data_IF_255718753695
#
_entry.id   IF_255718753695
#
_cell.length_a   1.000
_cell.length_b   1.000
_cell.length_c   1.000
_cell.angle_alpha   90.00
_cell.angle_beta   90.00
_cell.angle_gamma   90.00
#
_symmetry.space_group_name_H-M   'P 1'
#
loop_
_entity.id
_entity.type
_entity.pdbx_description
1 polymer ?
#
# COMPACT_ATOMS: atom_id res chain seq x y z
N UNK A 1 -49.17 45.14 -28.23
CA UNK A 1 -48.28 43.88 -28.89
C UNK A 1 -46.61 43.90 -28.10
N UNK A 2 -46.30 43.38 -26.98
CA UNK A 2 -45.57 43.40 -26.90
C UNK A 2 -44.92 42.20 -26.57
N UNK A 3 -43.57 42.19 -27.75
CA UNK A 3 -42.46 40.78 -27.74
C UNK A 3 -41.80 40.85 -26.40
N UNK A 4 -42.13 39.19 -25.83
CA UNK A 4 -41.51 38.60 -24.89
C UNK A 4 -40.23 38.12 -25.10
N UNK A 5 -39.01 38.18 -25.22
CA UNK A 5 -37.58 37.88 -25.63
C UNK A 5 -37.38 37.28 -24.55
N UNK A 6 -37.39 35.55 -24.78
CA UNK A 6 -37.03 34.46 -23.87
C UNK A 6 -35.34 34.57 -23.55
N UNK A 7 -34.38 35.20 -23.01
CA UNK A 7 -33.00 34.77 -23.28
C UNK A 7 -33.24 33.17 -22.65
N UNK A 8 -32.91 32.33 -23.05
CA UNK A 8 -32.60 30.80 -22.90
C UNK A 8 -30.71 30.48 -22.22
N UNK A 9 -30.82 30.51 -20.83
CA UNK A 9 -29.55 30.92 -20.55
C UNK A 9 -28.95 28.95 -20.25
N UNK A 10 -28.43 28.91 -21.20
CA UNK A 10 -27.47 27.60 -21.22
C UNK A 10 -26.55 27.12 -21.06
N UNK A 11 -27.04 26.84 -19.79
CA UNK A 11 -25.45 26.39 -18.77
C UNK A 11 -25.11 25.09 -19.00
N UNK A 12 -23.37 25.27 -19.62
CA UNK A 12 -22.70 24.20 -20.26
C UNK A 12 -22.17 23.60 -18.97
N UNK A 13 -22.95 22.67 -18.52
CA UNK A 13 -21.90 21.58 -17.75
C UNK A 13 -21.14 20.87 -18.20
N UNK A 14 -19.53 21.40 -18.19
CA UNK A 14 -18.33 21.24 -18.71
C UNK A 14 -17.98 19.91 -18.10
N UNK A 15 -18.14 18.72 -18.26
CA UNK A 15 -18.05 17.45 -18.02
C UNK A 15 -16.57 17.33 -18.64
N UNK A 16 -15.57 17.33 -18.65
CA UNK A 16 -14.15 16.99 -19.35
C UNK A 16 -13.84 15.84 -19.24
N UNK A 17 -14.83 14.89 -19.47
CA UNK A 17 -14.60 13.65 -20.05
C UNK A 17 -13.72 13.50 -21.28
N UNK A 18 -12.44 13.43 -20.89
CA UNK A 18 -11.96 12.84 -22.81
C UNK A 18 -12.27 11.78 -23.04
N UNK A 19 -12.91 11.26 -24.12
CA UNK A 19 -13.37 10.26 -24.83
C UNK A 19 -11.98 9.18 -25.18
N UNK A 20 -11.91 8.13 -24.79
CA UNK A 20 -10.73 7.33 -24.60
C UNK A 20 -10.08 7.43 -26.12
N UNK A 21 -8.71 7.37 -26.08
CA UNK A 21 -8.25 7.67 -27.44
C UNK A 21 -8.39 6.49 -28.68
N UNK A 22 -9.36 6.73 -29.64
CA UNK A 22 -9.86 5.62 -30.58
C UNK A 22 -8.10 5.02 -31.40
N UNK A 23 -8.19 3.62 -30.98
CA UNK A 23 -6.70 3.42 -31.30
C UNK A 23 -6.29 2.04 -30.80
N UNK A 24 -5.81 1.16 -31.46
CA UNK A 24 -5.44 -0.20 -31.20
C UNK A 24 -4.02 0.14 -30.23
N UNK A 25 -3.32 -0.79 -29.78
CA UNK A 25 -2.15 -0.86 -28.89
C UNK A 25 -1.10 0.03 -29.44
N UNK A 26 -0.36 1.24 -29.13
CA UNK A 26 0.71 1.81 -29.26
C UNK A 26 1.80 0.98 -28.27
N UNK A 27 3.09 1.44 -28.86
CA UNK A 27 4.11 0.91 -28.39
C UNK A 27 4.57 2.07 -26.97
N UNK A 28 4.65 1.27 -25.91
CA UNK A 28 5.18 2.36 -24.73
C UNK A 28 5.71 1.18 -23.73
N UNK A 29 6.51 2.17 -22.93
CA UNK A 29 7.19 1.91 -21.39
C UNK A 29 6.45 2.36 -19.98
N UNK A 30 5.73 1.61 -19.41
CA UNK A 30 5.31 2.18 -17.91
C UNK A 30 6.65 1.61 -16.96
N UNK A 31 7.01 2.93 -16.26
CA UNK A 31 7.77 2.94 -15.23
C UNK A 31 7.18 2.33 -13.78
N UNK A 32 6.89 1.47 -13.52
CA UNK A 32 5.96 0.75 -12.69
C UNK A 32 7.57 0.86 -10.80
N UNK A 33 7.20 1.85 -10.22
CA UNK A 33 8.24 2.05 -8.86
C UNK A 33 7.37 1.07 -7.87
N UNK A 34 8.42 1.04 -6.58
CA UNK A 34 7.87 0.65 -5.58
C UNK A 34 9.11 0.77 -4.57
N UNK A 35 8.98 0.89 -3.19
CA UNK A 35 9.68 1.01 -1.93
C UNK A 35 10.43 -0.43 -1.99
N UNK A 36 9.88 -1.55 -1.82
CA UNK A 36 9.93 -2.58 -1.62
C UNK A 36 11.61 -3.18 -2.41
N UNK A 37 12.15 -3.99 -1.69
CA UNK A 37 13.72 -4.40 -2.39
C UNK A 37 13.13 -5.64 -2.91
N UNK A 38 14.40 -5.92 -3.64
CA UNK A 38 14.41 -6.85 -4.62
C UNK A 38 13.97 -8.32 -3.57
N UNK A 39 13.40 -9.22 -4.36
CA UNK A 39 13.37 -10.70 -3.08
C UNK A 39 12.17 -10.28 -2.36
N UNK A 40 11.80 -9.58 -2.47
CA UNK A 40 10.17 -9.64 -2.03
C UNK A 40 9.07 -10.42 -2.82
N UNK A 41 7.83 -10.62 -2.28
CA UNK A 41 6.87 -11.04 -2.81
C UNK A 41 6.14 -9.99 -3.58
N UNK A 42 5.91 -8.96 -2.97
CA UNK A 42 5.98 -7.75 -4.05
C UNK A 42 6.61 -7.32 -5.43
N UNK A 43 7.76 -7.44 -5.04
CA UNK A 43 8.65 -6.99 -6.54
C UNK A 43 8.49 -8.37 -7.44
N UNK A 44 8.27 -9.61 -6.59
CA UNK A 44 7.84 -10.53 -7.52
C UNK A 44 6.48 -10.69 -8.22
N UNK A 45 5.72 -10.06 -7.56
CA UNK A 45 4.16 -9.98 -8.08
C UNK A 45 4.45 -8.75 -8.83
N UNK A 46 5.48 -7.90 -9.04
CA UNK A 46 5.61 -6.70 -9.99
C UNK A 46 6.05 -7.39 -11.65
N UNK A 47 7.29 -7.96 -11.57
CA UNK A 47 7.66 -9.03 -12.79
C UNK A 47 6.56 -10.07 -13.14
N UNK A 48 5.73 -10.45 -12.50
CA UNK A 48 4.91 -11.20 -12.91
C UNK A 48 3.83 -10.73 -13.71
N UNK A 49 3.49 -9.17 -13.33
CA UNK A 49 3.00 -8.68 -14.09
C UNK A 49 3.46 -7.89 -15.06
N UNK A 50 4.75 -7.83 -15.34
CA UNK A 50 5.29 -7.65 -16.65
C UNK A 50 5.44 -7.86 -17.26
N UNK A 51 5.73 -9.56 -16.82
CA UNK A 51 5.74 -10.75 -17.89
C UNK A 51 3.84 -10.48 -18.65
N UNK A 52 3.47 -10.42 -17.84
CA UNK A 52 1.86 -10.67 -18.40
C UNK A 52 1.45 -9.27 -19.03
N UNK A 53 1.42 -8.19 -19.55
CA UNK A 53 1.35 -7.06 -19.67
C UNK A 53 2.13 -7.37 -20.90
N UNK A 54 3.35 -7.89 -21.23
CA UNK A 54 4.21 -8.23 -22.46
C UNK A 54 3.61 -9.53 -23.13
N UNK A 55 2.89 -10.10 -22.68
CA UNK A 55 2.29 -11.20 -22.91
C UNK A 55 0.93 -10.62 -23.70
N UNK A 56 -0.01 -9.91 -22.96
CA UNK A 56 -1.26 -9.61 -23.27
C UNK A 56 -1.02 -8.57 -24.68
N UNK A 57 -0.17 -7.77 -24.44
CA UNK A 57 0.42 -6.81 -25.58
C UNK A 57 0.93 -6.96 -26.69
N UNK A 58 1.40 -8.25 -26.94
CA UNK A 58 2.10 -8.79 -27.91
C UNK A 58 3.69 -8.07 -27.93
N UNK A 59 3.97 -7.68 -27.14
CA UNK A 59 5.07 -6.92 -26.64
C UNK A 59 5.16 -5.59 -26.87
N UNK A 60 4.41 -5.25 -27.09
CA UNK A 60 4.29 -3.60 -27.79
C UNK A 60 4.26 -2.88 -26.48
N UNK A 61 3.62 -3.47 -25.25
CA UNK A 61 3.69 -2.37 -23.88
C UNK A 61 5.10 -3.12 -23.36
N UNK A 62 5.87 -2.67 -22.71
CA UNK A 62 6.79 -2.62 -21.89
C UNK A 62 6.82 -2.24 -20.18
N UNK A 63 6.24 -3.12 -19.39
CA UNK A 63 6.63 -2.64 -17.81
C UNK A 63 7.88 -2.75 -17.47
N UNK A 64 9.31 -1.30 -17.01
CA UNK A 64 10.11 -1.55 -16.50
C UNK A 64 10.01 -1.36 -14.79
N UNK A 65 10.45 -2.36 -13.82
CA UNK A 65 10.17 -2.24 -12.56
C UNK A 65 11.65 -1.27 -12.17
N UNK A 66 11.28 -0.55 -10.97
CA UNK A 66 11.96 0.27 -10.42
C UNK A 66 11.94 -0.03 -8.66
N UNK A 67 12.53 -0.83 -8.06
CA UNK A 67 12.27 -1.49 -6.49
C UNK A 67 13.10 -0.39 -5.50
N UNK A 68 13.42 0.04 -4.29
CA UNK A 68 13.97 0.14 -3.47
C UNK A 68 13.84 1.82 -3.33
N UNK A 69 13.22 2.35 -3.81
CA UNK A 69 12.98 3.56 -3.81
C UNK A 69 13.17 4.42 -4.84
N UNK A 70 14.24 3.36 -6.26
CA UNK A 70 14.41 4.46 -7.44
C UNK A 70 14.27 5.71 -7.68
N UNK A 71 12.78 5.39 -7.70
CA UNK A 71 11.76 6.39 -8.68
C UNK A 71 11.56 7.40 -7.59
N UNK A 72 11.71 7.52 -6.38
CA UNK A 72 11.71 8.36 -5.21
C UNK A 72 10.82 7.24 -3.94
N UNK A 73 11.09 7.81 -2.78
CA UNK A 73 9.88 7.33 -1.48
C UNK A 73 8.42 7.34 -2.11
N UNK A 74 7.66 6.90 -0.83
CA UNK A 74 6.46 6.74 -1.31
C UNK A 74 5.55 7.73 -1.62
N UNK A 75 5.77 8.75 -0.78
CA UNK A 75 4.88 10.06 -0.59
C UNK A 75 5.21 10.91 -2.24
N UNK A 76 6.45 10.88 -2.52
CA UNK A 76 7.43 11.40 -3.75
C UNK A 76 7.01 10.37 -5.06
N UNK A 77 6.94 9.25 -5.26
CA UNK A 77 6.78 8.74 -6.69
C UNK A 77 5.46 8.58 -6.37
N UNK A 78 3.86 8.74 -5.31
CA UNK A 78 2.71 9.24 -5.95
C UNK A 78 2.87 10.68 -6.52
N UNK A 79 3.44 11.83 -6.06
CA UNK A 79 3.53 12.95 -6.68
C UNK A 79 4.00 12.74 -7.81
N UNK A 80 5.09 12.31 -8.32
CA UNK A 80 5.70 12.07 -9.66
C UNK A 80 4.18 11.29 -10.46
N UNK A 81 3.36 9.86 -10.07
CA UNK A 81 2.60 10.00 -10.90
C UNK A 81 1.24 10.89 -10.69
N UNK A 82 0.70 11.77 -9.75
CA UNK A 82 0.28 12.74 -10.00
C UNK A 82 0.59 13.92 -11.17
N UNK A 83 1.42 13.68 -11.18
CA UNK A 83 1.92 14.96 -12.38
C UNK A 83 2.38 14.71 -13.60
N UNK A 84 2.06 12.86 -13.26
CA UNK A 84 2.32 12.27 -14.90
C UNK A 84 4.24 12.71 -14.96
N UNK A 85 4.41 12.34 -14.48
CA UNK A 85 6.48 12.20 -14.52
C UNK A 85 6.37 10.92 -14.89
N UNK A 86 5.77 10.22 -14.14
CA UNK A 86 6.01 8.37 -13.97
C UNK A 86 4.37 7.91 -14.20
N UNK A 87 4.61 6.84 -14.65
CA UNK A 87 3.15 6.14 -15.04
C UNK A 87 2.25 5.40 -13.86
N UNK A 88 3.34 4.33 -13.25
CA UNK A 88 3.02 3.85 -12.07
C UNK A 88 2.89 3.42 -11.28
N UNK A 89 3.17 3.14 -9.83
CA UNK A 89 3.85 2.98 -8.95
C UNK A 89 2.96 1.95 -7.64
N UNK A 90 3.35 1.51 -7.03
CA UNK A 90 2.72 0.62 -5.84
C UNK A 90 2.96 1.61 -4.61
N UNK A 91 2.00 1.83 -3.71
CA UNK A 91 1.64 3.28 -2.54
C UNK A 91 1.07 2.45 -1.40
N UNK A 92 0.97 3.14 -0.22
CA UNK A 92 0.56 2.71 1.11
C UNK A 92 -1.02 3.42 0.78
N UNK A 93 -2.11 2.74 1.59
CA UNK A 93 -3.39 3.48 1.18
C UNK A 93 -3.64 4.59 2.19
N UNK A 94 -2.47 4.90 2.97
CA UNK A 94 -2.39 5.83 3.81
C UNK A 94 -1.63 7.09 2.97
N UNK A 95 -0.93 7.04 2.07
CA UNK A 95 -0.67 8.50 1.70
C UNK A 95 -1.65 8.68 0.51
N UNK A 96 -2.99 7.29 -0.37
CA UNK A 96 -4.39 7.98 -0.64
C UNK A 96 -4.96 8.87 0.44
N UNK A 97 -5.00 8.30 1.14
CA UNK A 97 -5.83 9.21 2.97
C UNK A 97 -5.40 10.68 2.73
N UNK A 98 -4.01 10.74 2.41
CA UNK A 98 -3.60 11.94 2.86
C UNK A 98 -3.70 12.68 1.60
N UNK A 99 -3.69 12.44 0.68
CA UNK A 99 -4.14 13.25 -0.87
C UNK A 99 -5.02 13.11 -0.83
N UNK A 100 -6.85 13.16 -0.14
CA UNK A 100 -7.99 13.36 -0.01
C UNK A 100 -8.78 12.13 0.13
N UNK A 101 -8.66 10.97 -0.91
CA UNK A 101 -9.07 9.71 -0.63
C UNK A 101 -9.05 9.44 0.90
N UNK A 102 -9.81 9.63 1.55
CA UNK A 102 -10.07 9.51 3.27
C UNK A 102 -10.51 8.39 3.27
N UNK A 103 -11.04 8.06 2.53
CA UNK A 103 -11.87 5.88 2.76
C UNK A 103 -10.71 5.52 2.53
N UNK A 104 -9.16 5.26 2.08
CA UNK A 104 -8.66 4.64 2.28
C UNK A 104 -7.96 4.52 3.55
N UNK A 105 -8.47 5.10 4.70
CA UNK A 105 -7.69 5.01 5.94
C UNK A 105 -8.30 3.83 6.67
N UNK A 106 -9.79 3.43 6.05
CA UNK A 106 -10.31 1.79 6.28
C UNK A 106 -9.37 0.61 6.70
N UNK A 107 -8.61 0.33 5.68
CA UNK A 107 -7.42 -0.61 5.37
C UNK A 107 -5.90 0.08 5.81
N UNK A 108 -5.99 0.78 7.04
CA UNK A 108 -4.94 1.44 7.47
C UNK A 108 -5.43 1.03 9.01
N UNK A 109 -5.68 0.96 9.26
CA UNK A 109 -6.30 0.82 10.67
C UNK A 109 -5.56 -0.81 11.46
N UNK A 110 -5.03 -0.53 12.57
CA UNK A 110 -4.43 -1.70 13.06
C UNK A 110 -5.23 -2.67 13.30
N UNK A 111 -5.31 -4.29 13.32
CA UNK A 111 -5.88 -5.04 13.36
C UNK A 111 -7.33 -4.84 12.86
N UNK A 112 -7.32 -3.98 11.57
CA UNK A 112 -8.98 -3.91 11.24
C UNK A 112 -9.32 -5.47 10.06
N UNK A 113 -7.98 -5.97 9.74
CA UNK A 113 -8.39 -7.79 9.56
C UNK A 113 -8.10 -8.61 9.98
N UNK A 114 -8.81 -9.36 10.37
CA UNK A 114 -8.66 -10.74 10.66
C UNK A 114 -7.62 -11.60 10.95
N UNK A 115 -7.60 -12.14 9.37
CA UNK A 115 -6.33 -12.41 8.78
C UNK A 115 -5.75 -12.23 7.52
N UNK A 116 -5.43 -13.19 7.21
CA UNK A 116 -4.55 -12.49 5.50
C UNK A 116 -5.93 -12.93 4.88
N UNK A 117 -6.31 -14.01 4.73
CA UNK A 117 -7.63 -14.98 3.86
C UNK A 117 -8.75 -13.57 4.01
N UNK A 118 -9.24 -13.01 5.34
CA UNK A 118 -9.94 -11.97 5.48
C UNK A 118 -9.44 -10.38 4.21
N UNK A 119 -8.34 -10.05 4.89
CA UNK A 119 -7.95 -8.97 3.91
C UNK A 119 -8.08 -9.61 2.35
N UNK A 120 -7.39 -10.38 2.00
CA UNK A 120 -8.27 -10.92 0.55
C UNK A 120 -9.16 -10.93 -0.50
N UNK A 121 -10.57 -11.33 0.87
CA UNK A 121 -11.62 -11.59 0.48
C UNK A 121 -11.94 -9.94 0.63
N UNK A 122 -11.51 -9.46 1.48
CA UNK A 122 -11.76 -7.82 0.98
C UNK A 122 -11.18 -6.82 0.30
N UNK A 123 -9.65 -7.08 -0.21
CA UNK A 123 -9.60 -6.53 -0.98
C UNK A 123 -9.27 -6.83 -2.41
N UNK A 124 -9.84 -8.02 -2.98
CA UNK A 124 -10.28 -8.59 -4.08
C UNK A 124 -11.74 -8.88 -4.29
N UNK A 125 -12.78 -8.39 -3.54
CA UNK A 125 -13.98 -8.54 -3.63
C UNK A 125 -14.19 -7.36 -3.78
N UNK A 126 -15.87 -7.06 -3.71
CA UNK A 126 -16.37 -5.66 -3.57
C UNK A 126 -16.13 -4.45 -2.72
N UNK A 127 -16.22 -4.55 -1.66
CA UNK A 127 -15.03 -3.35 -0.58
C UNK A 127 -14.13 -2.97 -1.53
N UNK A 128 -12.82 -3.64 -1.90
CA UNK A 128 -11.76 -3.32 -2.49
C UNK A 128 -11.92 -2.59 -3.98
N UNK A 129 -13.13 -3.06 -5.11
CA UNK A 129 -13.18 -2.17 -5.98
C UNK A 129 -14.06 -1.36 -5.64
N UNK A 130 -14.96 -0.80 -4.78
CA UNK A 130 -15.61 0.54 -4.22
C UNK A 130 -14.32 1.35 -4.00
N UNK A 131 -13.99 1.06 -3.06
CA UNK A 131 -12.27 1.87 -2.24
C UNK A 131 -11.52 1.97 -3.15
N UNK A 132 -11.54 1.13 -4.35
CA UNK A 132 -10.55 2.14 -5.58
C UNK A 132 -10.91 2.89 -6.38
N UNK A 133 -12.59 2.53 -6.79
CA UNK A 133 -13.47 3.94 -7.03
C UNK A 133 -13.49 5.12 -6.66
N UNK A 134 -13.05 5.39 -5.08
CA UNK A 134 -12.93 6.59 -4.42
C UNK A 134 -11.54 7.62 -4.74
N UNK A 135 -10.48 6.75 -5.76
CA UNK A 135 -9.42 7.22 -5.55
C UNK A 135 -9.53 8.41 -6.73
N UNK A 136 -9.75 8.86 -7.33
CA UNK A 136 -9.86 9.56 -9.01
C UNK A 136 -11.37 10.72 -8.77
N UNK A 137 -12.56 10.27 -8.21
CA UNK A 137 -13.24 11.49 -7.60
C UNK A 137 -12.39 12.16 -6.72
N UNK A 138 -11.90 11.83 -5.23
CA UNK A 138 -11.50 12.91 -4.26
C UNK A 138 -10.12 13.33 -4.91
N UNK A 139 -10.03 13.44 -6.07
CA UNK A 139 -8.69 14.61 -7.07
C UNK A 139 -7.20 13.90 -6.87
N UNK A 140 -7.15 13.42 -6.86
CA UNK A 140 -5.67 12.58 -6.44
C UNK A 140 -5.13 12.41 -7.63
N UNK A 141 -5.78 12.86 -8.55
CA UNK A 141 -5.05 12.62 -10.34
C UNK A 141 -4.36 11.49 -10.02
N UNK A 142 -4.96 10.44 -10.11
CA UNK A 142 -4.64 9.04 -9.93
C UNK A 142 -5.89 7.56 -9.87
N UNK A 143 -5.16 7.35 -11.04
CA UNK A 143 -6.45 5.65 -11.21
C UNK A 143 -6.12 4.59 -10.25
N UNK A 144 -6.84 4.27 -9.36
CA UNK A 144 -6.77 2.86 -8.73
C UNK A 144 -6.72 1.52 -9.42
N UNK A 145 -6.12 1.20 -9.65
CA UNK A 145 -5.80 -0.28 -10.60
C UNK A 145 -6.10 -1.59 -9.96
N UNK A 146 -5.44 -1.67 -8.76
CA UNK A 146 -6.14 -3.01 -7.48
C UNK A 146 -5.17 -3.04 -6.45
N UNK A 147 -5.43 -3.74 -5.58
CA UNK A 147 -4.79 -4.22 -4.66
C UNK A 147 -3.70 -5.30 -4.77
N UNK A 148 -2.61 -5.38 -4.03
CA UNK A 148 -2.51 -6.54 -3.64
C UNK A 148 -1.76 -6.56 -1.93
N UNK A 149 -1.62 -8.25 -1.72
CA UNK A 149 -1.37 -7.99 -0.07
C UNK A 149 0.20 -8.08 -0.06
N UNK A 150 0.70 -7.84 1.15
CA UNK A 150 2.56 -7.65 1.41
C UNK A 150 2.52 -9.13 2.46
N UNK A 151 1.09 -9.25 3.45
CA UNK A 151 1.49 -10.26 4.36
C UNK A 151 1.82 -9.09 5.57
N UNK A 152 1.51 -9.88 6.84
CA UNK A 152 1.69 -9.02 8.40
C UNK A 152 2.50 -8.38 8.66
N UNK A 153 1.97 -7.37 9.08
CA UNK A 153 3.71 -6.67 9.44
C UNK A 153 3.67 -6.47 10.93
N UNK A 154 5.36 -6.73 11.29
CA UNK A 154 6.07 -7.44 12.48
C UNK A 154 6.45 -6.18 12.75
N UNK A 155 6.44 -6.61 14.14
CA UNK A 155 7.55 -5.49 14.90
C UNK A 155 9.43 -5.77 15.00
N UNK A 156 10.38 -5.17 14.44
CA UNK A 156 11.96 -5.90 14.96
C UNK A 156 12.45 -4.95 15.62
N UNK A 157 13.50 -4.75 16.34
CA UNK A 157 14.09 -4.02 17.23
C UNK A 157 15.50 -4.93 17.57
N UNK A 158 16.25 -3.93 18.21
CA UNK A 158 18.02 -3.60 18.83
C UNK A 158 17.27 -4.96 19.97
N UNK A 159 16.76 -4.73 21.04
CA UNK A 159 16.15 -5.28 22.44
C UNK A 159 15.02 -6.24 22.10
N UNK A 160 14.81 -7.76 22.92
CA UNK A 160 13.81 -8.36 22.94
C UNK A 160 12.77 -7.09 23.42
N UNK A 161 11.32 -7.37 22.16
CA UNK A 161 10.23 -7.03 22.48
C UNK A 161 9.03 -8.72 22.82
N UNK A 162 8.48 -8.54 23.97
CA UNK A 162 7.93 -9.88 24.30
C UNK A 162 6.35 -9.80 24.74
N UNK A 163 6.24 -8.51 25.20
CA UNK A 163 5.28 -7.95 25.86
C UNK A 163 4.86 -6.38 25.14
N UNK A 164 3.54 -6.30 25.95
CA UNK A 164 3.07 -4.58 25.54
C UNK A 164 3.93 -4.01 26.25
N UNK A 165 4.66 -4.05 27.15
CA UNK A 165 5.18 -3.07 28.51
C UNK A 165 6.43 -2.72 27.68
N UNK A 166 7.19 -3.60 26.81
CA UNK A 166 8.96 -3.79 26.07
C UNK A 166 8.57 -2.85 25.41
N UNK A 167 7.46 -2.25 24.93
CA UNK A 167 7.75 -0.74 24.02
C UNK A 167 7.65 0.08 24.18
N UNK A 168 8.06 0.51 25.82
CA UNK A 168 7.40 1.74 26.67
C UNK A 168 9.46 2.01 26.59
N UNK A 169 9.31 3.28 25.65
CA UNK A 169 10.29 4.01 25.54
C UNK A 169 11.63 3.95 24.35
N UNK A 170 10.98 3.11 23.33
CA UNK A 170 12.00 2.78 22.33
C UNK A 170 11.51 3.34 20.96
N UNK A 171 12.12 4.06 20.70
CA UNK A 171 12.03 4.83 19.33
C UNK A 171 12.40 3.57 18.51
N UNK A 172 10.89 3.97 17.93
CA UNK A 172 10.18 3.74 16.61
C UNK A 172 9.87 4.19 15.23
N UNK A 173 10.41 3.90 14.36
CA UNK A 173 10.43 4.09 12.77
C UNK A 173 9.52 4.04 12.21
N UNK A 174 8.50 4.60 12.09
CA UNK A 174 7.34 4.29 11.22
C UNK A 174 6.86 4.83 9.88
N UNK A 175 5.87 4.88 9.42
CA UNK A 175 5.94 6.09 8.02
C UNK A 175 5.63 6.95 8.10
N UNK A 176 5.50 7.76 7.52
CA UNK A 176 5.37 9.11 7.37
C UNK A 176 3.88 9.20 7.15
N UNK A 177 3.11 9.20 8.16
CA UNK A 177 1.27 9.01 8.22
C UNK A 177 0.79 9.60 9.49
N UNK A 178 0.11 9.55 9.42
CA UNK A 178 -0.40 9.97 10.84
C UNK A 178 -0.80 8.88 11.53
N UNK A 179 -1.90 7.72 10.85
CA UNK A 179 -2.27 6.51 11.55
C UNK A 179 -0.95 5.97 12.28
N UNK A 180 0.01 5.28 11.39
CA UNK A 180 1.19 4.70 12.54
C UNK A 180 1.93 5.28 13.25
N UNK A 181 2.46 6.97 13.28
CA UNK A 181 2.33 7.96 14.74
C UNK A 181 1.67 7.67 15.36
N UNK A 182 0.15 7.65 15.25
CA UNK A 182 -0.59 7.70 16.70
C UNK A 182 -0.67 6.19 17.52
N UNK A 183 0.10 4.99 16.48
CA UNK A 183 -0.42 3.51 16.10
C UNK A 183 1.13 3.12 17.39
N UNK A 184 2.37 3.91 17.25
CA UNK A 184 3.01 3.38 18.09
C UNK A 184 3.15 3.96 18.99
N UNK A 185 2.75 5.63 19.23
CA UNK A 185 2.84 6.03 20.26
C UNK A 185 1.81 5.45 21.27
N UNK A 186 0.42 5.03 20.87
CA UNK A 186 -0.35 4.21 21.51
C UNK A 186 0.24 3.17 21.92
N UNK A 187 1.28 2.35 21.57
CA UNK A 187 1.74 1.23 22.14
C UNK A 187 3.23 1.64 23.13
N UNK A 188 3.13 2.87 23.52
CA UNK A 188 3.91 3.55 24.51
C UNK A 188 5.20 3.82 23.92
N UNK A 189 5.40 3.56 22.74
CA UNK A 189 6.93 3.80 21.76
C UNK A 189 7.18 5.43 21.47
N UNK A 190 8.07 6.07 21.38
CA UNK A 190 8.59 7.60 20.36
C UNK A 190 8.48 6.87 18.93
N UNK A 191 7.16 7.39 18.40
CA UNK A 191 7.32 7.58 17.01
C UNK A 191 8.44 8.45 16.02
N UNK A 192 9.22 7.91 15.09
CA UNK A 192 10.16 8.61 14.31
C UNK A 192 9.72 8.60 12.44
N UNK A 193 8.76 9.42 12.38
CA UNK A 193 8.74 9.09 10.97
C UNK A 193 9.23 9.58 10.09
N UNK A 194 10.31 8.50 9.27
CA UNK A 194 11.28 8.69 8.65
C UNK A 194 11.08 7.73 6.95
N UNK A 195 12.09 8.19 5.54
CA UNK A 195 11.60 7.36 4.91
C UNK A 195 11.78 5.95 4.79
N UNK A 196 11.93 4.97 4.32
CA UNK A 196 11.94 3.46 4.24
C UNK A 196 13.12 3.25 3.60
N UNK A 197 14.09 4.22 2.94
CA UNK A 197 15.32 4.16 2.65
C UNK A 197 16.51 4.56 3.24
N UNK A 198 15.99 5.24 4.46
CA UNK A 198 16.79 5.97 5.27
C UNK A 198 17.14 4.74 6.74
N UNK A 199 15.65 3.45 6.34
CA UNK A 199 15.94 3.09 7.95
C UNK A 199 16.85 2.38 8.45
N UNK A 200 17.41 1.64 7.34
CA UNK A 200 18.63 0.68 7.97
C UNK A 200 19.95 1.31 8.49
N UNK A 201 20.44 2.79 8.27
CA UNK A 201 20.98 3.92 8.86
C UNK A 201 20.85 4.17 9.89
N UNK A 202 19.57 5.05 10.03
CA UNK A 202 18.64 5.13 11.03
C UNK A 202 19.03 4.21 12.60
N UNK A 203 18.54 2.87 11.89
CA UNK A 203 18.91 1.69 13.04
C UNK A 203 20.54 1.77 13.37
N UNK A 204 21.44 1.03 12.37
CA UNK A 204 22.45 1.71 12.26
C UNK A 204 23.32 2.78 13.79
N UNK A 205 22.79 3.79 13.32
CA UNK A 205 23.46 4.99 14.12
C UNK A 205 22.55 5.50 15.17
N UNK A 206 21.61 4.39 15.82
CA UNK A 206 20.89 4.56 16.52
C UNK A 206 19.87 6.04 17.15
N UNK A 207 19.46 6.25 15.77
CA UNK A 207 18.56 7.33 15.77
C UNK A 207 17.02 6.80 16.14
N UNK A 208 16.92 5.32 15.75
CA UNK A 208 16.06 4.24 15.84
C UNK A 208 16.35 3.22 16.57
N UNK A 209 15.18 2.76 17.46
CA UNK A 209 15.76 1.24 17.72
C UNK A 209 15.04 -0.28 16.92
N UNK A 210 14.35 0.19 16.22
CA UNK A 210 13.69 -0.61 15.38
C UNK A 210 12.67 -0.31 14.71
N UNK A 211 11.77 -1.08 13.80
CA UNK A 211 10.90 -0.73 12.72
C UNK A 211 9.86 -1.79 12.77
N UNK A 212 9.23 -1.62 11.87
CA UNK A 212 7.83 -2.62 11.52
C UNK A 212 7.96 -2.53 10.04
N UNK A 213 7.74 -4.16 9.51
CA UNK A 213 7.63 -4.47 8.21
C UNK A 213 7.06 -5.68 7.96
N UNK A 214 6.44 -6.24 7.32
CA UNK A 214 6.41 -7.76 6.65
C UNK A 214 7.50 -8.68 6.56
N UNK A 215 8.19 -9.89 6.93
CA UNK A 215 9.27 -10.92 7.48
C UNK A 215 9.86 -10.81 5.78
N UNK A 216 9.38 -10.42 4.92
CA UNK A 216 10.38 -10.44 3.57
C UNK A 216 10.86 -9.35 3.28
N UNK A 217 10.57 -8.42 3.78
CA UNK A 217 10.84 -6.72 3.92
C UNK A 217 11.99 -6.38 4.78
N UNK A 218 11.72 -7.24 5.88
CA UNK A 218 13.02 -7.42 7.09
C UNK A 218 14.06 -8.06 7.09
N UNK A 219 13.85 -9.14 5.91
CA UNK A 219 15.42 -10.07 5.39
C UNK A 219 15.30 -9.58 4.31
N UNK A 220 14.75 -8.87 3.31
CA UNK A 220 15.33 -8.50 2.49
C UNK A 220 15.97 -7.25 1.96
N UNK A 221 15.77 -6.54 3.57
CA UNK A 221 16.02 -5.02 3.29
C UNK A 221 17.68 -5.38 4.46
N UNK A 222 17.56 -6.11 4.53
CA UNK A 222 18.76 -6.76 5.54
C UNK A 222 18.78 -6.16 6.79
N UNK A 223 17.85 -5.87 7.82
CA UNK A 223 17.12 -5.19 8.87
C UNK A 223 17.69 -6.20 9.95
N UNK A 224 17.81 -7.62 10.05
CA UNK A 224 17.91 -8.51 10.49
C UNK A 224 19.79 -8.39 10.85
N UNK A 225 20.34 -7.42 10.12
CA UNK A 225 21.85 -7.07 10.22
C UNK A 225 22.27 -6.30 11.54
N UNK A 226 20.97 -4.99 11.33
CA UNK A 226 21.19 -3.88 12.70
C UNK A 226 20.12 -4.42 14.00
N UNK A 227 18.87 -5.47 13.65
CA UNK A 227 17.92 -5.71 14.61
C UNK A 227 17.97 -7.51 14.45
N UNK A 228 18.04 -8.20 15.94
CA UNK A 228 17.88 -9.81 15.97
C UNK A 228 16.84 -10.03 16.94
N UNK A 229 15.93 -9.04 16.52
CA UNK A 229 14.78 -9.81 17.59
C UNK A 229 13.31 -8.84 16.72
N UNK A 230 12.57 -10.14 16.29
CA UNK A 230 11.26 -9.91 15.52
C UNK A 230 10.10 -10.09 16.58
N UNK A 231 9.27 -9.49 16.71
CA UNK A 231 8.04 -10.27 17.30
C UNK A 231 6.92 -9.94 16.57
N UNK A 232 6.36 -11.20 16.00
CA UNK A 232 5.31 -11.46 15.59
C UNK A 232 3.50 -11.00 16.22
N UNK A 233 3.42 -9.96 15.84
CA UNK A 233 2.20 -9.00 16.91
C UNK A 233 1.22 -8.84 15.25
N UNK A 234 1.59 -8.97 14.57
CA UNK A 234 0.40 -8.94 13.01
C UNK A 234 -0.34 -7.73 13.18
N UNK A 235 0.28 -6.47 13.52
CA UNK A 235 -0.63 -5.41 13.95
C UNK A 235 -1.62 -4.98 13.29
N UNK A 236 -0.80 -5.50 11.71
CA UNK A 236 -1.42 -4.44 10.40
C UNK A 236 -1.13 -5.53 9.21
N UNK A 237 -1.90 -5.48 8.61
CA UNK A 237 -2.44 -6.41 7.33
C UNK A 237 -2.56 -5.42 6.12
N UNK A 238 -1.18 -4.49 5.93
CA UNK A 238 -1.80 -3.01 5.29
C UNK A 238 -1.76 -3.82 3.94
N UNK A 239 -2.58 -3.75 2.81
CA UNK A 239 -2.65 -3.91 1.38
C UNK A 239 -1.50 -2.74 1.22
N UNK A 240 -1.04 -3.32 -0.18
CA UNK A 240 -0.55 -2.52 -1.06
C UNK A 240 -1.31 -1.66 -2.28
N UNK A 241 -1.98 -0.51 -2.80
CA UNK A 241 -2.43 -0.08 -3.63
C UNK A 241 -1.84 0.03 -4.99
N UNK A 242 -1.85 -0.27 -5.99
CA UNK A 242 -1.40 0.00 -7.44
C UNK A 242 -2.38 1.17 -7.96
N UNK A 243 -1.47 2.20 -8.14
CA UNK A 243 -1.92 3.44 -9.08
C UNK A 243 -1.48 3.58 -10.50
N UNK A 244 -2.27 4.19 -11.29
CA UNK A 244 -1.73 4.85 -12.41
C UNK A 244 -1.64 6.11 -12.29
N UNK A 245 -0.72 7.05 -13.06
CA UNK A 245 -1.30 8.09 -13.21
C UNK A 245 -2.35 8.77 -14.46
N UNK A 246 -3.40 9.06 -13.29
CA UNK A 246 -4.77 9.75 -14.37
C UNK A 246 -4.29 10.44 -15.90
N UNK A 247 -3.18 11.34 -15.69
CA UNK A 247 -2.90 11.86 -16.57
C UNK A 247 -2.03 10.99 -17.70
N UNK A 248 -1.63 10.23 -17.21
CA UNK A 248 -1.44 9.32 -18.46
C UNK A 248 -2.00 8.43 -18.61
N UNK A 249 -2.89 7.70 -18.03
CA UNK A 249 -4.73 6.87 -18.06
C UNK A 249 -5.06 7.32 -18.88
N UNK A 250 -5.29 8.22 -19.24
CA UNK A 250 -6.52 9.56 -20.05
C UNK A 250 -5.83 9.85 -21.65
N UNK A 251 -4.40 8.96 -21.78
CA UNK A 251 -3.60 8.91 -23.15
C UNK A 251 -3.75 7.40 -23.74
N UNK A 252 -4.06 6.54 -22.63
CA UNK A 252 -4.36 5.53 -22.89
C UNK A 252 -5.27 4.50 -24.25
N UNK A 253 -5.37 3.71 -25.07
CA UNK A 253 -6.74 3.18 -25.51
C UNK A 253 -7.37 2.35 -24.29
N UNK A 254 -9.01 2.25 -24.38
CA UNK A 254 -9.45 1.43 -23.91
C UNK A 254 -8.99 0.02 -24.34
N UNK A 255 -7.92 -0.94 -25.31
CA UNK A 255 -7.33 -1.92 -25.38
C UNK A 255 -6.34 -2.06 -24.56
N UNK A 256 -5.19 -0.48 -24.40
CA UNK A 256 -4.34 -0.45 -23.48
C UNK A 256 -4.15 -0.84 -22.07
N UNK A 257 -5.55 -0.09 -21.27
CA UNK A 257 -6.02 -0.41 -19.86
C UNK A 257 -6.27 -1.68 -19.77
N UNK A 258 -7.29 -2.20 -20.85
CA UNK A 258 -7.90 -3.39 -20.49
C UNK A 258 -6.31 -4.28 -20.00
N UNK A 259 -5.68 -4.30 -21.28
CA UNK A 259 -4.37 -4.82 -20.36
C UNK A 259 -3.92 -4.82 -19.41
N UNK A 260 -3.83 -3.30 -19.16
CA UNK A 260 -3.01 -3.27 -17.75
C UNK A 260 -4.14 -4.06 -16.61
N UNK A 261 -5.34 -3.78 -16.46
CA UNK A 261 -6.22 -4.56 -15.72
C UNK A 261 -6.19 -6.02 -15.86
N UNK A 262 -6.28 -6.86 -16.85
CA UNK A 262 -6.10 -8.12 -17.06
C UNK A 262 -4.83 -8.71 -16.46
N UNK A 263 -4.07 -7.71 -16.68
CA UNK A 263 -2.47 -8.30 -16.33
C UNK A 263 -2.31 -8.65 -14.26
N UNK A 264 -3.35 -7.30 -14.18
CA UNK A 264 -3.38 -7.52 -12.21
C UNK A 264 -4.10 -8.13 -11.86
N UNK A 265 -5.53 -8.67 -12.53
CA UNK A 265 -6.49 -9.62 -12.18
C UNK A 265 -5.42 -10.73 -12.01
N UNK A 266 -4.33 -11.32 -13.13
CA UNK A 266 -4.03 -12.59 -13.35
C UNK A 266 -2.60 -12.83 -11.96
N UNK A 267 -2.28 -11.56 -11.88
CA UNK A 267 -1.61 -11.37 -10.43
C UNK A 267 -2.03 -11.85 -9.38
N UNK A 268 -3.25 -11.14 -8.93
CA UNK A 268 -4.29 -10.97 -7.67
C UNK A 268 -3.97 -12.00 -7.72
N UNK A 269 -4.98 -12.98 -8.65
CA UNK A 269 -5.73 -14.43 -8.19
C UNK A 269 -4.39 -15.48 -7.91
N UNK A 270 -3.17 -15.04 -7.36
CA UNK A 270 -1.93 -15.83 -6.83
C UNK A 270 -0.94 -14.87 -5.65
N UNK A 271 -2.30 -13.84 -5.54
CA UNK A 271 -0.94 -13.12 -4.40
C UNK A 271 -1.38 -13.58 -3.02
N UNK A 272 -2.36 -14.23 -2.71
CA UNK A 272 -2.67 -14.59 -1.02
C UNK A 272 -1.86 -16.51 -1.02
N UNK A 273 -1.58 -16.80 -2.34
CA UNK A 273 -0.76 -17.89 -2.25
C UNK A 273 1.14 -17.55 -1.69
N UNK A 274 1.82 -16.62 -2.89
CA UNK A 274 2.64 -15.87 -2.95
C UNK A 274 3.38 -15.36 -1.63
N UNK A 275 2.45 -14.69 -0.81
CA UNK A 275 2.58 -13.93 0.65
C UNK A 275 2.45 -15.28 1.70
N UNK A 276 1.58 -15.98 1.92
CA UNK A 276 1.71 -17.31 2.41
C UNK A 276 2.58 -17.83 2.35
N UNK A 277 3.30 -18.27 1.32
CA UNK A 277 4.48 -19.26 0.93
C UNK A 277 6.11 -18.05 1.19
N UNK A 278 5.89 -17.03 1.36
CA UNK A 278 6.84 -15.84 1.63
C UNK A 278 7.00 -15.81 3.09
N UNK A 279 5.87 -16.14 4.14
CA UNK A 279 6.00 -15.79 5.71
C UNK A 279 6.96 -17.13 5.76
N UNK A 280 6.03 -17.99 5.55
CA UNK A 280 6.93 -19.45 5.88
C UNK A 280 8.03 -19.24 5.37
N UNK A 281 8.88 -19.12 4.38
CA UNK A 281 10.24 -19.15 3.60
C UNK A 281 10.91 -17.95 4.53
N UNK A 282 10.33 -16.76 4.96
CA UNK A 282 11.39 -15.16 5.15
C UNK A 282 11.23 -15.37 7.01
N UNK A 283 10.48 -16.67 7.73
CA UNK A 283 10.24 -16.62 8.96
C UNK A 283 11.53 -17.61 9.31
N UNK A 284 11.61 -18.35 8.80
CA UNK A 284 13.04 -19.57 8.41
C UNK A 284 14.16 -18.98 8.52
N UNK A 285 14.44 -18.23 7.30
CA UNK A 285 15.38 -17.28 6.91
C UNK A 285 16.13 -16.47 7.68
N UNK A 286 14.98 -15.42 8.15
CA UNK A 286 15.14 -14.76 9.80
C UNK A 286 16.23 -15.80 10.74
N UNK A 287 15.40 -16.81 10.93
CA UNK A 287 15.74 -17.81 11.91
C UNK A 287 17.14 -18.38 11.63
N UNK A 288 17.60 -18.81 10.41
CA UNK A 288 18.81 -18.68 10.12
C UNK A 288 19.66 -18.05 10.24
N UNK A 289 19.28 -16.21 9.61
CA UNK A 289 20.36 -15.38 9.87
C UNK A 289 20.27 -14.65 11.47
N UNK A 290 20.06 -15.30 12.34
CA UNK A 290 20.53 -15.18 13.85
C UNK A 290 19.63 -14.46 14.67
N UNK A 291 18.33 -14.23 14.56
CA UNK A 291 17.08 -13.66 14.62
C UNK A 291 16.31 -14.78 15.26
N UNK A 292 16.21 -14.03 16.75
CA UNK A 292 15.21 -14.30 17.64
C UNK A 292 13.78 -13.80 17.13
N UNK A 293 12.73 -14.97 16.67
CA UNK A 293 11.63 -14.51 17.01
C UNK A 293 10.34 -14.76 18.30
N UNK A 294 9.54 -13.89 17.87
CA UNK A 294 9.01 -13.90 19.70
C UNK A 294 7.39 -14.00 19.46
N UNK A 295 6.45 -14.70 20.07
CA UNK A 295 5.15 -14.78 19.93
C UNK A 295 4.66 -14.30 20.79
N UNK A 296 3.20 -13.04 20.73
CA UNK A 296 2.90 -12.19 21.78
C UNK A 296 1.80 -13.08 22.49
N UNK A 297 2.25 -12.82 24.03
CA UNK A 297 1.16 -13.69 24.62
C UNK A 297 -0.22 -13.37 25.35
N UNK A 298 0.10 -11.18 25.13
CA UNK A 298 -0.73 -10.64 25.21
C UNK A 298 -1.38 -9.72 24.47
N UNK A 299 -1.58 -10.44 22.74
CA UNK A 299 -1.99 -9.58 21.94
C UNK A 299 -3.20 -8.58 22.40
N UNK A 300 -4.45 -9.26 22.95
CA UNK A 300 -5.01 -8.37 23.11
C UNK A 300 -5.11 -6.79 23.77
N UNK A 301 -4.01 -6.85 24.68
CA UNK A 301 -3.55 -5.34 24.97
C UNK A 301 -3.39 -4.52 23.75
N UNK A 302 -2.41 -4.98 23.13
CA UNK A 302 -1.63 -4.34 21.62
C UNK A 302 -3.15 -3.97 21.01
N UNK A 303 -4.23 -4.64 20.54
CA UNK A 303 -5.57 -4.44 20.11
C UNK A 303 -6.16 -3.29 21.22
N UNK A 304 -6.68 -3.59 22.13
CA UNK A 304 -7.20 -2.14 22.80
C UNK A 304 -6.63 -1.11 22.77
N UNK A 305 -5.03 -1.01 22.82
CA UNK A 305 -4.42 0.17 23.05
C UNK A 305 -4.67 0.99 21.67
N UNK A 306 -5.12 0.25 20.55
CA UNK A 306 -5.89 0.87 19.22
C UNK A 306 -6.85 1.57 19.32
N UNK A 307 -7.98 1.49 20.42
CA UNK A 307 -8.95 2.53 20.47
C UNK A 307 -8.92 4.01 19.94
N UNK A 308 -8.09 4.72 20.43
CA UNK A 308 -8.21 5.86 20.12
C UNK A 308 -7.69 6.46 18.83
N UNK A 309 -6.90 5.68 17.88
CA UNK A 309 -6.92 5.41 16.40
C UNK A 309 -8.18 5.21 16.16
N UNK A 310 -9.08 4.60 16.14
CA UNK A 310 -10.30 4.04 15.96
C UNK A 310 -11.10 5.04 15.88
N UNK A 311 -11.19 6.10 17.19
CA UNK A 311 -11.64 7.30 17.74
C UNK A 311 -11.60 8.58 16.85
N UNK A 312 -10.11 8.66 16.05
CA UNK A 312 -9.62 9.33 15.57
C UNK A 312 -9.99 9.29 14.31
N UNK A 313 -9.09 8.37 13.66
CA UNK A 313 -9.36 8.19 11.98
C UNK A 313 -10.63 7.50 11.37
N UNK A 314 -11.63 6.91 12.58
CA UNK A 314 -12.47 5.55 12.01
C UNK A 314 -13.58 6.46 11.67
N UNK A 315 -14.19 7.67 11.84
CA UNK A 315 -15.11 8.37 11.42
C UNK A 315 -15.07 8.96 9.88
N UNK A 316 -13.83 9.44 9.49
CA UNK A 316 -14.36 9.64 8.29
C UNK A 316 -14.01 8.07 7.32
N UNK A 317 -13.88 7.02 7.55
CA UNK A 317 -14.13 5.86 6.82
C UNK A 317 -15.30 4.89 7.41
N UNK A 318 -16.09 5.16 8.58
CA UNK A 318 -16.49 4.24 8.94
C UNK A 318 -18.04 3.18 7.89
N UNK A 319 -17.78 3.86 6.88
CA UNK A 319 -19.05 3.41 5.93
C UNK A 319 -18.26 1.88 5.19
N UNK A 320 -16.96 2.23 4.91
CA UNK A 320 -15.78 1.25 4.88
C UNK A 320 -15.66 0.11 6.16
N UNK A 321 -15.10 0.61 7.27
CA UNK A 321 -14.83 -0.33 8.21
C UNK A 321 -16.22 -0.75 8.73
N UNK A 322 -17.54 -0.69 8.09
CA UNK A 322 -18.44 -1.87 8.63
C UNK A 322 -18.76 -2.86 7.59
N UNK A 323 -18.40 -2.44 6.05
CA UNK A 323 -18.16 -3.48 4.47
C UNK A 323 -16.96 -4.63 5.01
N UNK A 324 -16.02 -3.72 5.78
CA UNK A 324 -14.83 -4.84 6.10
C UNK A 324 -15.51 -5.79 7.32
N UNK A 325 -15.84 -5.24 7.82
CA UNK A 325 -16.72 -6.66 9.14
C UNK A 325 -17.33 -7.55 8.63
N UNK A 326 -17.82 -7.36 7.29
CA UNK A 326 -18.89 -7.89 6.91
C UNK A 326 -18.77 -8.86 5.69
N UNK A 327 -17.30 -8.46 5.55
CA UNK A 327 -16.45 -9.64 4.88
C UNK A 327 -16.54 -11.05 5.64
N UNK A 328 -16.98 -12.31 5.24
CA UNK A 328 -16.44 -13.57 6.14
C UNK A 328 -15.38 -13.73 5.79
#
# INVERSE_FOLDING_TARGET
MVALIAVSCIFAQGSTDAAPAEGGIKGRTIRFSTTSSEGTTLVDAMHMFADKVAELSNGKIKVEIYPSSQLGDGPQALQNCQLGVQEMTMTQPSYLASNGAKEFTAVCLPYVFRDLEHQDAVIHGLVGEELLATAQPSGTRLVGVGFWSEGARNFFTKTPVKTFEDMKGLKIRCMQNAVDTMMVKALGASPTPIAFSELYSAIQTGVVDGGENPLDGIYSSKFYEVCKHVTIDEHSNIPTVIVFSEVIWNQMSTEERQIVLDAWKSVAATNLKLVQEGEAKYRKALQEAGCSIYELSDKAKWQDAMEPIYKEFGADCQAFLQKIKNVK
#
